data_IF_095497902413
#
_entry.id   IF_095497902413
#
_cell.length_a   1.000
_cell.length_b   1.000
_cell.length_c   1.000
_cell.angle_alpha   90.00
_cell.angle_beta   90.00
_cell.angle_gamma   90.00
#
_symmetry.space_group_name_H-M   'P 1'
#
loop_
_entity.id
_entity.type
_entity.pdbx_description
1 polymer ?
#
# COMPACT_ATOMS: atom_id res chain seq x y z
N UNK A 1 -11.72 -21.17 6.58
CA UNK A 1 -11.12 -19.76 6.14
C UNK A 1 -12.24 -18.91 5.60
N UNK A 2 -12.85 -18.26 5.92
CA UNK A 2 -13.82 -17.23 5.44
C UNK A 2 -13.79 -16.96 3.85
N UNK A 3 -15.29 -17.31 3.51
CA UNK A 3 -15.52 -17.34 1.81
C UNK A 3 -14.65 -15.51 1.53
N UNK A 4 -15.02 -14.88 2.30
CA UNK A 4 -14.76 -13.10 1.95
C UNK A 4 -12.81 -13.50 1.89
N UNK A 5 -12.44 -13.49 2.29
CA UNK A 5 -11.02 -14.24 2.32
C UNK A 5 -10.73 -14.53 1.21
N UNK A 6 -10.98 -15.95 0.72
CA UNK A 6 -10.40 -16.43 -0.58
C UNK A 6 -11.14 -15.52 -1.49
N UNK A 7 -11.92 -14.57 -1.37
CA UNK A 7 -12.58 -13.97 -2.77
C UNK A 7 -11.87 -12.46 -3.04
N UNK A 8 -10.86 -12.47 -1.76
CA UNK A 8 -10.27 -11.19 -2.01
C UNK A 8 -8.65 -11.63 -2.17
N UNK A 9 -8.14 -12.77 -1.50
CA UNK A 9 -7.08 -13.67 -2.30
C UNK A 9 -7.07 -13.35 -3.67
N UNK A 10 -8.17 -14.35 -4.28
CA UNK A 10 -8.51 -14.57 -5.95
C UNK A 10 -8.30 -12.84 -6.75
N UNK A 11 -8.91 -12.12 -5.58
CA UNK A 11 -8.95 -10.56 -6.67
C UNK A 11 -7.26 -10.00 -6.95
N UNK A 12 -6.92 -10.23 -5.42
CA UNK A 12 -4.92 -9.88 -5.35
C UNK A 12 -4.56 -10.73 -6.43
N UNK A 13 -4.30 -11.95 -6.72
CA UNK A 13 -3.70 -12.91 -7.39
C UNK A 13 -4.02 -12.35 -8.76
N UNK A 14 -5.24 -11.60 -9.30
CA UNK A 14 -5.50 -11.61 -10.66
C UNK A 14 -5.13 -10.25 -10.64
N UNK A 15 -4.17 -8.85 -9.47
CA UNK A 15 -3.94 -7.92 -9.54
C UNK A 15 -2.24 -8.18 -10.06
N UNK A 16 -1.95 -8.99 -9.02
CA UNK A 16 -0.28 -9.53 -8.99
C UNK A 16 0.15 -9.66 -10.31
N UNK A 17 -0.58 -10.73 -11.11
CA UNK A 17 -0.46 -11.42 -12.54
C UNK A 17 -0.18 -10.19 -13.48
N UNK A 18 -1.23 -9.44 -13.04
CA UNK A 18 -1.10 -7.65 -13.97
C UNK A 18 0.21 -7.09 -14.12
N UNK A 19 0.55 -6.80 -12.63
CA UNK A 19 1.88 -6.33 -12.30
C UNK A 19 2.50 -6.77 -12.74
N UNK A 20 3.29 -7.92 -12.57
CA UNK A 20 4.27 -8.91 -12.93
C UNK A 20 4.31 -8.75 -14.69
N UNK A 21 3.46 -8.47 -15.17
CA UNK A 21 3.20 -8.82 -16.82
C UNK A 21 4.15 -7.22 -16.89
N UNK A 22 3.59 -5.69 -16.56
CA UNK A 22 4.12 -4.75 -16.99
C UNK A 22 5.48 -4.42 -16.25
N UNK A 23 5.68 -5.08 -15.20
CA UNK A 23 7.48 -5.26 -14.51
C UNK A 23 7.68 -3.72 -13.97
N UNK A 24 6.47 -3.21 -13.51
CA UNK A 24 6.58 -1.82 -12.75
C UNK A 24 6.71 -1.89 -11.09
N UNK A 25 7.76 -1.28 -10.32
CA UNK A 25 7.65 -1.62 -9.01
C UNK A 25 6.08 -1.41 -9.01
N UNK A 26 6.17 -1.91 -7.22
CA UNK A 26 4.38 -2.44 -6.83
C UNK A 26 4.53 -1.87 -5.48
N UNK A 27 3.52 -0.70 -5.33
CA UNK A 27 3.13 -0.52 -4.34
C UNK A 27 1.95 -1.52 -3.68
N UNK A 28 2.62 -2.04 -2.34
CA UNK A 28 0.90 -3.16 -1.66
C UNK A 28 0.85 -2.82 -0.63
N UNK A 29 -0.65 -2.34 -0.36
CA UNK A 29 -0.67 -2.21 0.67
C UNK A 29 -1.65 -3.13 1.75
N UNK A 30 -1.90 -3.67 2.87
CA UNK A 30 -2.05 -4.51 3.92
C UNK A 30 -2.91 -3.53 4.85
N UNK A 31 -4.15 -4.16 5.59
CA UNK A 31 -4.65 -3.32 6.59
C UNK A 31 -4.74 -4.72 7.80
N UNK A 32 -4.89 -4.45 8.93
CA UNK A 32 -5.56 -4.87 10.27
C UNK A 32 -6.69 -3.96 10.46
N UNK A 33 -7.63 -4.71 11.86
CA UNK A 33 -8.28 -3.75 12.83
C UNK A 33 -8.12 -2.54 13.09
N UNK A 34 -6.41 -2.94 13.75
CA UNK A 34 -5.58 -1.30 14.31
C UNK A 34 -4.60 -1.15 13.71
N UNK A 35 -4.25 -1.18 12.02
CA UNK A 35 -2.94 -0.90 11.75
C UNK A 35 -3.37 -1.22 9.70
N UNK A 36 -2.79 0.01 9.41
CA UNK A 36 -2.22 -0.19 7.88
C UNK A 36 -0.90 -0.21 7.54
N UNK A 37 -0.33 -0.92 6.40
CA UNK A 37 0.78 -1.09 6.21
C UNK A 37 1.29 -1.13 4.76
N UNK A 38 1.58 -0.03 4.18
CA UNK A 38 2.47 0.30 2.91
C UNK A 38 3.80 -0.30 2.37
N UNK A 39 4.16 -1.22 1.19
CA UNK A 39 5.16 -1.22 1.21
C UNK A 39 5.32 -1.25 -0.86
N UNK A 40 6.85 -0.83 -0.83
CA UNK A 40 7.12 -0.43 -2.25
C UNK A 40 8.42 -1.57 -2.36
N UNK A 41 7.88 -2.54 -3.88
CA UNK A 41 8.28 -4.08 -3.80
C UNK A 41 8.41 -3.60 -5.06
N UNK A 42 10.03 -4.59 -5.75
CA UNK A 42 9.96 -5.14 -7.27
C UNK A 42 8.84 -6.02 -7.92
N UNK A 43 8.56 -5.52 -8.65
CA UNK A 43 7.51 -6.21 -9.99
C UNK A 43 6.68 -7.77 -9.45
N UNK A 44 7.70 -8.19 -8.92
CA UNK A 44 7.49 -9.92 -8.55
C UNK A 44 7.10 -9.83 -7.01
N UNK A 45 7.47 -8.57 -5.60
CA UNK A 45 7.43 -8.39 -4.39
C UNK A 45 8.71 -9.75 -4.02
N UNK A 46 9.49 -9.68 -4.83
CA UNK A 46 11.18 -10.74 -4.10
C UNK A 46 12.02 -9.91 -3.50
N UNK A 47 11.93 -8.26 -4.13
CA UNK A 47 12.61 -7.30 -2.81
C UNK A 47 12.15 -6.02 -2.44
N UNK A 48 11.83 -5.81 -1.24
CA UNK A 48 10.94 -4.54 -0.50
C UNK A 48 12.28 -3.19 -0.86
N UNK A 49 11.58 -2.36 -1.27
CA UNK A 49 12.51 -1.12 -1.62
C UNK A 49 12.09 -0.21 -0.24
N UNK A 50 11.13 0.03 0.04
CA UNK A 50 10.61 0.99 1.06
C UNK A 50 9.08 0.55 1.66
N UNK A 51 8.93 0.50 2.91
CA UNK A 51 7.75 0.10 3.56
C UNK A 51 7.76 1.62 4.87
N UNK A 52 6.71 1.31 5.37
CA UNK A 52 5.84 2.59 6.48
C UNK A 52 4.38 1.68 6.73
N UNK A 53 3.98 2.32 8.05
CA UNK A 53 3.16 1.22 8.37
C UNK A 53 2.66 2.42 9.77
N UNK A 54 1.54 2.36 10.29
CA UNK A 54 1.15 2.97 11.20
C UNK A 54 1.78 2.43 12.89
N UNK A 55 2.42 1.37 12.83
CA UNK A 55 3.03 1.13 13.79
C UNK A 55 4.77 1.65 14.31
N UNK A 56 4.80 2.79 13.26
CA UNK A 56 6.14 3.40 13.33
C UNK A 56 5.78 4.35 14.38
N UNK A 57 6.62 4.73 15.24
CA UNK A 57 6.54 5.76 16.37
C UNK A 57 6.34 7.12 15.59
N UNK A 58 7.23 7.54 14.66
CA UNK A 58 6.58 8.57 13.90
C UNK A 58 4.96 8.65 13.52
N UNK A 59 4.50 7.66 13.37
CA UNK A 59 2.99 7.08 12.62
C UNK A 59 2.36 7.29 13.53
N UNK A 60 2.30 6.42 15.14
CA UNK A 60 1.57 6.38 15.71
C UNK A 60 0.64 7.55 16.47
N UNK A 61 -0.34 7.40 16.94
CA UNK A 61 -1.60 7.85 17.75
C UNK A 61 -2.26 7.22 18.23
N UNK A 62 -2.82 7.66 19.26
CA UNK A 62 -4.52 6.58 19.89
C UNK A 62 -5.42 5.92 18.55
N UNK A 63 -5.17 6.09 17.36
CA UNK A 63 -6.24 5.63 16.45
C UNK A 63 -5.64 5.05 15.24
N UNK A 64 -5.01 4.18 15.30
CA UNK A 64 -3.85 4.12 14.35
C UNK A 64 -4.85 3.41 12.77
N UNK A 65 -6.76 2.50 12.86
CA UNK A 65 -6.61 2.09 12.40
C UNK A 65 -8.04 2.93 11.36
N UNK A 66 -7.62 4.82 12.10
CA UNK A 66 -8.34 5.76 11.34
C UNK A 66 -7.84 6.13 9.60
N UNK A 67 -8.64 6.54 9.09
CA UNK A 67 -8.50 7.95 7.77
C UNK A 67 -7.20 8.42 7.69
N UNK A 68 -7.41 9.34 8.96
CA UNK A 68 -5.86 10.38 8.90
C UNK A 68 -4.67 9.06 9.06
N UNK A 69 -5.05 8.51 9.77
CA UNK A 69 -3.03 7.63 10.30
C UNK A 69 -2.80 6.84 8.77
N UNK A 70 -4.22 6.39 8.31
CA UNK A 70 -3.44 6.32 6.52
C UNK A 70 -3.20 7.01 5.37
N UNK A 71 -3.79 7.87 5.74
CA UNK A 71 -3.23 9.12 5.07
C UNK A 71 -1.68 9.34 5.60
N UNK A 72 -1.20 9.45 6.56
CA UNK A 72 0.12 9.57 7.26
C UNK A 72 0.66 8.61 6.81
N UNK A 73 0.33 7.27 6.75
CA UNK A 73 1.25 6.56 6.00
C UNK A 73 1.54 6.80 4.34
N UNK A 74 0.42 6.84 3.27
CA UNK A 74 0.50 7.25 1.83
C UNK A 74 1.33 8.31 1.99
N UNK A 75 1.45 9.52 2.91
CA UNK A 75 3.03 10.43 2.80
C UNK A 75 3.87 10.15 2.80
N UNK A 76 4.27 9.18 4.30
CA UNK A 76 5.11 8.24 4.55
C UNK A 76 6.30 8.07 3.44
N UNK A 77 5.20 6.90 2.71
CA UNK A 77 6.05 5.35 1.70
C UNK A 77 6.08 6.20 0.31
N UNK A 78 5.15 7.29 0.14
CA UNK A 78 5.66 8.28 -0.86
C UNK A 78 6.85 8.94 -0.67
N UNK A 79 7.31 9.51 0.19
CA UNK A 79 8.52 10.08 0.57
C UNK A 79 9.41 9.22 0.52
N UNK A 80 9.49 8.15 1.16
CA UNK A 80 10.65 6.95 1.46
C UNK A 80 11.37 6.11 -0.27
N UNK A 81 9.89 5.71 -1.18
CA UNK A 81 9.43 5.47 -2.37
C UNK A 81 10.62 6.79 -3.37
N UNK A 82 10.75 7.99 -3.18
CA UNK A 82 11.55 9.00 -4.11
C UNK A 82 12.51 8.98 -3.50
N UNK A 83 13.18 8.92 -2.17
CA UNK A 83 14.53 8.81 -2.05
C UNK A 83 14.83 7.93 -1.97
N UNK A 84 14.88 6.57 -2.80
CA UNK A 84 15.27 5.76 -3.39
C UNK A 84 15.05 5.51 -5.08
N UNK A 85 14.40 6.79 -5.37
CA UNK A 85 14.50 7.34 -7.28
C UNK A 85 13.38 6.89 -7.77
N UNK A 86 12.15 6.06 -7.22
CA UNK A 86 10.84 5.62 -7.66
C UNK A 86 9.83 7.03 -7.56
N UNK A 87 9.29 7.01 -8.08
CA UNK A 87 8.53 7.55 -8.70
C UNK A 87 6.80 7.07 -9.34
N UNK A 88 7.42 6.37 -10.19
CA UNK A 88 6.05 5.40 -10.57
C UNK A 88 6.39 4.16 -10.06
N UNK A 89 4.43 3.67 -9.71
CA UNK A 89 4.25 2.48 -8.88
C UNK A 89 2.73 1.63 -9.47
N UNK A 90 2.92 0.41 -9.69
CA UNK A 90 1.53 -0.10 -9.93
C UNK A 90 0.79 -0.88 -8.29
N UNK A 91 -0.32 -0.01 -8.30
CA UNK A 91 -0.99 -0.01 -6.97
C UNK A 91 -1.75 -1.71 -6.98
N UNK A 92 -0.88 -2.16 -6.19
CA UNK A 92 -1.24 -3.43 -5.60
C UNK A 92 -2.35 -3.23 -3.97
N UNK A 93 -3.72 -3.51 -4.24
CA UNK A 93 -4.77 -3.19 -2.89
C UNK A 93 -4.65 -4.62 -2.14
N UNK A 94 -4.17 -5.33 -2.35
CA UNK A 94 -4.19 -6.64 -1.72
C UNK A 94 -5.48 -7.57 -1.66
N UNK A 95 -6.40 -6.83 -3.24
CA UNK A 95 -7.89 -7.31 -3.27
C UNK A 95 -8.69 -7.05 -2.22
N UNK A 96 -8.38 -6.14 -0.98
CA UNK A 96 -9.10 -4.93 -0.85
C UNK A 96 -9.95 -3.67 -1.57
N UNK A 97 -11.39 -2.93 -1.07
CA UNK A 97 -12.00 -2.47 -1.59
C UNK A 97 -11.27 -1.02 -2.02
N UNK A 98 -11.18 -0.48 -2.95
CA UNK A 98 -10.66 1.25 -3.00
C UNK A 98 -11.62 1.95 -2.32
N UNK A 99 -11.79 2.00 -0.69
CA UNK A 99 -12.61 2.34 0.03
C UNK A 99 -11.81 2.91 1.23
N UNK A 100 -12.16 3.73 2.04
CA UNK A 100 -12.18 4.10 3.44
C UNK A 100 -10.64 4.71 3.80
N UNK A 101 -10.02 3.40 4.66
CA UNK A 101 -8.33 3.61 4.76
C UNK A 101 -7.27 3.77 3.53
N UNK A 102 -7.92 2.39 2.64
CA UNK A 102 -7.06 2.24 1.48
C UNK A 102 -7.15 3.59 0.83
N UNK A 103 -8.27 4.01 0.34
CA UNK A 103 -8.39 4.97 -0.59
C UNK A 103 -7.46 6.33 -0.05
N UNK A 104 -7.80 6.50 1.46
CA UNK A 104 -6.88 8.02 1.97
C UNK A 104 -5.38 7.51 1.58
N UNK A 105 -4.60 6.33 2.14
CA UNK A 105 -3.22 6.04 1.59
C UNK A 105 -2.94 6.21 0.50
N UNK A 106 -3.76 5.94 -0.74
CA UNK A 106 -3.18 6.31 -1.75
C UNK A 106 -3.61 7.73 -2.29
N UNK A 107 -4.53 8.38 -2.15
CA UNK A 107 -4.90 9.79 -2.46
C UNK A 107 -3.70 10.34 -2.20
N UNK A 108 -3.45 9.91 -0.66
CA UNK A 108 -2.45 10.94 0.04
C UNK A 108 -0.89 10.30 -0.73
N UNK A 109 -0.69 9.42 -0.84
CA UNK A 109 0.20 9.30 -1.54
C UNK A 109 0.84 9.07 -3.09
N UNK A 110 -0.45 9.49 -4.32
CA UNK A 110 -0.53 10.43 -5.32
C UNK A 110 -0.02 11.72 -4.99
N UNK A 111 -0.67 12.48 -4.30
CA UNK A 111 -0.53 13.89 -3.47
C UNK A 111 1.19 14.42 -3.38
N UNK A 112 1.48 13.44 -2.85
CA UNK A 112 3.05 13.29 -1.98
C UNK A 112 3.85 13.20 -3.52
N UNK A 113 3.12 12.71 -4.69
CA UNK A 113 4.32 12.37 -5.55
C UNK A 113 4.61 11.08 -6.84
N UNK A 114 3.84 10.18 -5.69
CA UNK A 114 3.61 8.52 -6.34
C UNK A 114 2.89 8.99 -7.53
N UNK A 115 3.46 8.01 -8.50
CA UNK A 115 2.71 7.90 -9.96
C UNK A 115 1.75 6.80 -10.19
N UNK A 116 0.46 6.99 -9.95
CA UNK A 116 -0.24 5.40 -10.23
C UNK A 116 -1.56 5.39 -10.62
#
# INVERSE_FOLDING_TARGET
MAIKNIKRQKRATKTRSKIELSENNRLTVFRSNSHIYAQVSTFDGSEVIASASTTESSVKSENNGNIEAASKVGKLIAERAKEKGIEKVAFDRSGYKYHGRIKALAESAREAGLEF
#
